data_IF_368514835079
#
_entry.id   IF_368514835079
#
_cell.length_a   1.000
_cell.length_b   1.000
_cell.length_c   1.000
_cell.angle_alpha   90.00
_cell.angle_beta   90.00
_cell.angle_gamma   90.00
#
_symmetry.space_group_name_H-M   'P 1'
#
loop_
_entity.id
_entity.type
_entity.pdbx_description
1 polymer ?
#
# COMPACT_ATOMS: atom_id res chain seq x y z
N UNK A 1 -33.45 -16.51 -9.97
CA UNK A 1 -32.72 -18.17 -9.58
C UNK A 1 -32.48 -18.37 -8.30
N UNK A 2 -33.09 -18.98 -7.50
CA UNK A 2 -33.19 -18.86 -5.99
C UNK A 2 -32.42 -20.41 -5.84
N UNK A 3 -31.14 -20.10 -4.70
CA UNK A 3 -29.86 -21.51 -4.47
C UNK A 3 -29.75 -20.85 -3.25
N UNK A 4 -31.12 -21.85 -2.29
CA UNK A 4 -31.03 -22.01 -1.07
C UNK A 4 -30.08 -22.61 -0.15
N UNK A 5 -29.36 -22.07 0.58
CA UNK A 5 -27.93 -22.21 1.68
C UNK A 5 -28.87 -23.27 2.70
N UNK A 6 -28.02 -24.47 2.68
CA UNK A 6 -28.81 -25.45 3.60
C UNK A 6 -27.63 -25.85 5.11
N UNK A 7 -27.91 -25.12 5.99
CA UNK A 7 -27.46 -24.98 7.07
C UNK A 7 -27.35 -26.86 7.44
N UNK A 8 -25.84 -26.94 8.19
CA UNK A 8 -25.84 -29.20 8.78
C UNK A 8 -25.37 -28.39 10.42
N UNK A 9 -25.81 -28.15 11.18
CA UNK A 9 -24.92 -27.95 12.62
C UNK A 9 -24.58 -29.35 12.87
N UNK A 10 -22.92 -29.43 12.83
CA UNK A 10 -22.41 -30.66 13.78
C UNK A 10 -22.45 -29.79 15.61
N UNK A 11 -22.61 -30.28 16.64
CA UNK A 11 -22.12 -30.17 17.84
C UNK A 11 -20.90 -31.19 18.00
N UNK A 12 -20.27 -30.99 18.78
CA UNK A 12 -18.99 -31.59 18.85
C UNK A 12 -18.52 -31.10 20.56
N UNK A 13 -18.57 -32.17 21.45
CA UNK A 13 -18.95 -32.29 23.05
C UNK A 13 -16.85 -31.89 23.16
N UNK A 14 -16.88 -31.01 24.26
CA UNK A 14 -15.14 -30.89 24.40
C UNK A 14 -15.31 -31.88 26.38
N UNK A 15 -13.79 -33.10 26.01
CA UNK A 15 -14.10 -33.06 26.99
C UNK A 15 -12.95 -32.58 27.83
N UNK A 16 -12.78 -32.18 29.23
CA UNK A 16 -11.64 -31.59 29.94
C UNK A 16 -11.13 -32.80 30.87
N UNK A 17 -9.82 -32.90 30.36
CA UNK A 17 -8.74 -34.20 31.46
C UNK A 17 -8.24 -33.06 32.13
N UNK A 18 -8.54 -33.22 33.86
CA UNK A 18 -7.89 -32.66 35.17
C UNK A 18 -6.71 -33.22 35.30
N UNK A 19 -5.57 -32.79 35.39
CA UNK A 19 -4.22 -33.49 36.13
C UNK A 19 -4.10 -33.04 37.30
N UNK A 20 -4.39 -33.86 38.27
CA UNK A 20 -4.07 -33.64 39.57
C UNK A 20 -2.49 -34.31 39.98
N UNK A 21 -1.93 -33.17 40.24
CA UNK A 21 -0.25 -33.44 41.27
C UNK A 21 -0.90 -33.54 42.47
N UNK A 22 -0.30 -34.77 43.09
CA UNK A 22 -0.08 -34.95 44.69
C UNK A 22 1.54 -34.89 44.72
N UNK A 23 1.17 -33.76 46.20
CA UNK A 23 2.26 -33.85 46.53
C UNK A 23 2.83 -34.81 48.31
N UNK A 24 4.33 -34.69 47.74
CA UNK A 24 4.20 -35.80 48.87
C UNK A 24 5.47 -34.89 49.57
N UNK A 25 5.24 -35.08 50.74
CA UNK A 25 6.37 -34.34 52.02
C UNK A 25 7.00 -35.27 52.46
N UNK A 26 8.12 -34.72 53.04
CA UNK A 26 9.22 -35.37 53.95
C UNK A 26 10.53 -35.16 54.32
N UNK A 27 10.27 -34.60 55.75
CA UNK A 27 11.18 -33.45 56.66
C UNK A 27 12.86 -33.99 57.00
N UNK A 28 12.93 -33.58 57.49
CA UNK A 28 14.66 -33.74 58.21
C UNK A 28 15.89 -32.51 58.32
N UNK A 29 15.64 -31.93 58.87
CA UNK A 29 16.71 -31.20 59.89
C UNK A 29 18.55 -31.19 59.52
N UNK A 30 18.83 -30.05 59.36
CA UNK A 30 20.26 -29.47 59.33
C UNK A 30 20.76 -27.99 59.31
N UNK A 31 21.23 -27.40 60.39
CA UNK A 31 21.45 -26.02 60.29
C UNK A 31 22.59 -25.73 59.56
N UNK A 32 22.66 -25.03 58.61
CA UNK A 32 23.57 -24.53 57.78
C UNK A 32 23.58 -23.33 57.38
N UNK A 33 23.86 -21.95 58.06
CA UNK A 33 24.19 -21.12 56.91
C UNK A 33 24.24 -20.77 55.83
N UNK A 34 23.50 -20.54 55.02
CA UNK A 34 24.28 -20.55 53.24
C UNK A 34 24.53 -19.00 53.52
N UNK A 35 25.08 -18.42 52.51
CA UNK A 35 25.21 -16.96 52.84
C UNK A 35 24.63 -16.42 51.45
N UNK A 36 23.69 -15.26 51.98
CA UNK A 36 22.58 -14.84 51.31
C UNK A 36 22.66 -14.68 49.72
N UNK A 37 22.40 -14.81 48.35
CA UNK A 37 23.04 -14.88 47.35
C UNK A 37 22.94 -13.32 46.79
N UNK A 38 23.96 -12.72 46.68
CA UNK A 38 23.90 -11.17 46.53
C UNK A 38 23.28 -11.19 44.89
N UNK A 39 22.36 -9.61 45.09
CA UNK A 39 21.15 -10.36 43.60
C UNK A 39 22.00 -9.37 42.59
N UNK A 40 21.86 -10.73 41.81
CA UNK A 40 22.20 -10.39 40.18
C UNK A 40 21.68 -8.91 39.66
N UNK A 41 22.57 -8.50 39.43
CA UNK A 41 22.06 -6.89 38.52
C UNK A 41 20.96 -7.56 37.24
N UNK A 42 19.77 -6.68 37.28
CA UNK A 42 18.68 -6.81 36.57
C UNK A 42 19.78 -6.48 35.36
N UNK A 43 19.65 -7.30 34.29
CA UNK A 43 20.48 -6.48 32.87
C UNK A 43 19.62 -5.43 32.63
N UNK A 44 20.27 -4.58 32.52
CA UNK A 44 19.91 -3.11 32.24
C UNK A 44 18.96 -3.52 30.29
N UNK A 45 17.73 -2.69 30.26
CA UNK A 45 17.39 -3.31 29.00
C UNK A 45 18.11 -2.30 27.45
N UNK A 46 18.57 -3.35 26.70
CA UNK A 46 19.10 -2.95 25.90
C UNK A 46 18.47 -1.97 25.27
N UNK A 47 18.77 -0.69 24.18
CA UNK A 47 18.00 0.52 23.88
C UNK A 47 17.25 -0.54 22.57
N UNK A 48 16.12 -0.05 22.58
CA UNK A 48 15.83 -0.94 21.00
C UNK A 48 16.13 0.06 19.91
N UNK A 49 16.65 -0.61 19.01
CA UNK A 49 17.06 0.53 17.84
C UNK A 49 15.73 1.07 16.99
N UNK A 50 16.26 2.52 17.16
CA UNK A 50 15.40 3.51 16.68
C UNK A 50 15.66 3.70 15.11
N UNK A 51 14.79 3.77 14.63
CA UNK A 51 14.90 3.75 12.64
C UNK A 51 15.30 5.25 12.64
N UNK A 52 16.01 5.98 11.79
CA UNK A 52 16.22 7.26 11.29
C UNK A 52 14.62 7.76 10.80
N UNK A 53 13.99 8.95 10.99
CA UNK A 53 12.58 8.96 10.05
C UNK A 53 13.52 9.72 8.85
N UNK A 54 12.73 9.72 7.71
CA UNK A 54 12.41 9.99 6.29
C UNK A 54 12.89 11.30 6.33
N UNK A 55 12.71 12.02 6.94
CA UNK A 55 12.61 13.00 6.80
C UNK A 55 10.96 14.30 6.41
N UNK A 56 11.44 15.92 6.41
CA UNK A 56 10.12 16.38 5.76
C UNK A 56 9.47 15.97 4.99
N UNK A 57 8.16 16.25 4.25
CA UNK A 57 8.01 15.52 2.82
C UNK A 57 8.67 16.05 1.64
N UNK A 58 9.26 16.94 1.46
CA UNK A 58 10.42 17.41 0.58
C UNK A 58 11.28 16.31 0.24
N UNK A 59 11.54 15.84 1.47
CA UNK A 59 13.00 14.92 1.94
C UNK A 59 12.56 13.71 1.59
N UNK A 60 11.49 13.13 1.58
CA UNK A 60 10.87 11.97 1.60
C UNK A 60 10.40 12.09 -0.07
N UNK A 61 10.02 13.10 -0.77
CA UNK A 61 9.35 13.11 -2.45
C UNK A 61 11.48 12.71 -2.42
N UNK A 62 12.78 13.69 -2.61
CA UNK A 62 13.63 13.28 -3.23
C UNK A 62 14.43 12.27 -3.10
N UNK A 63 13.85 11.29 -2.30
CA UNK A 63 14.37 9.83 -1.48
C UNK A 63 13.51 9.04 -2.14
N UNK A 64 12.42 9.02 -2.24
CA UNK A 64 11.26 8.41 -3.08
C UNK A 64 10.84 8.30 -4.30
N UNK A 65 10.67 9.44 -4.55
CA UNK A 65 10.42 9.59 -5.91
C UNK A 65 11.24 9.92 -7.33
N UNK A 66 10.47 9.33 -8.43
CA UNK A 66 9.89 8.56 -9.07
C UNK A 66 9.73 7.07 -8.18
N UNK A 67 8.21 6.65 -8.13
CA UNK A 67 8.39 5.27 -7.50
C UNK A 67 7.59 4.42 -8.75
N UNK A 68 7.54 3.52 -8.47
CA UNK A 68 7.03 2.01 -9.59
C UNK A 68 5.83 0.78 -8.62
N UNK A 69 4.94 0.53 -9.23
CA UNK A 69 4.31 -0.57 -8.57
C UNK A 69 4.94 -1.74 -8.83
N UNK A 70 4.83 -3.00 -8.27
CA UNK A 70 5.08 -4.41 -8.63
C UNK A 70 3.67 -4.95 -9.26
N UNK A 71 3.00 -4.37 -9.83
CA UNK A 71 1.28 -4.79 -10.04
C UNK A 71 1.04 -6.25 -10.63
N UNK A 72 0.11 -6.75 -10.91
CA UNK A 72 -0.23 -8.07 -11.23
C UNK A 72 0.87 -9.31 -10.97
N UNK A 73 1.73 -9.23 -9.76
CA UNK A 73 2.45 -10.34 -9.31
C UNK A 73 1.85 -11.17 -7.97
N UNK A 74 2.61 -10.30 -6.41
CA UNK A 74 2.18 -10.60 -5.92
C UNK A 74 0.45 -10.52 -5.09
N UNK A 75 0.11 -9.75 -5.81
CA UNK A 75 -1.52 -9.41 -5.80
C UNK A 75 -2.37 -10.14 -6.35
N UNK A 76 -1.66 -10.81 -7.17
CA UNK A 76 -2.64 -11.95 -8.34
C UNK A 76 -3.41 -12.72 -7.45
N UNK A 77 -4.72 -13.13 -7.91
CA UNK A 77 -5.64 -14.33 -7.62
C UNK A 77 -6.35 -15.11 -8.49
N UNK A 78 -6.13 -16.68 -8.21
CA UNK A 78 -6.41 -17.58 -9.27
C UNK A 78 -8.04 -17.50 -9.14
N UNK A 79 -8.25 -17.72 -7.52
CA UNK A 79 -9.71 -17.58 -7.29
C UNK A 79 -10.00 -17.09 -5.92
N UNK A 80 -10.97 -16.57 -5.80
CA UNK A 80 -11.75 -15.95 -4.50
C UNK A 80 -12.11 -17.12 -3.60
N UNK A 81 -12.28 -17.58 -3.81
CA UNK A 81 -13.13 -19.25 -2.69
C UNK A 81 -12.44 -20.48 -2.36
N UNK A 82 -10.99 -20.26 -3.43
CA UNK A 82 -10.31 -21.49 -2.52
C UNK A 82 -8.83 -20.95 -1.56
N UNK A 83 -8.81 -21.22 -0.13
CA UNK A 83 -8.40 -21.03 0.54
C UNK A 83 -7.93 -22.02 1.34
N UNK A 84 -6.91 -22.18 1.99
CA UNK A 84 -5.85 -21.61 1.64
C UNK A 84 -4.93 -21.94 0.19
N UNK A 85 -4.39 -21.55 -0.28
CA UNK A 85 -3.19 -21.83 -1.52
C UNK A 85 -2.40 -22.31 -1.04
N UNK A 86 -2.44 -23.53 -1.94
CA UNK A 86 -0.77 -24.47 -1.93
C UNK A 86 0.04 -24.03 -2.40
N UNK A 87 0.09 -22.62 -3.36
CA UNK A 87 1.57 -22.54 -4.45
C UNK A 87 1.22 -21.11 -4.54
N UNK A 88 2.27 -20.27 -5.21
CA UNK A 88 2.08 -19.00 -5.67
C UNK A 88 1.55 -19.05 -6.71
N UNK A 89 0.77 -18.12 -6.74
CA UNK A 89 -0.46 -17.79 -7.27
C UNK A 89 0.32 -16.70 -8.78
N UNK A 90 1.31 -16.13 -8.37
CA UNK A 90 2.13 -14.55 -8.81
C UNK A 90 2.11 -14.40 -10.08
N UNK A 91 1.73 -15.42 -11.06
CA UNK A 91 2.01 -15.55 -12.88
C UNK A 91 0.94 -15.55 -13.15
N UNK A 92 -0.66 -15.80 -12.35
CA UNK A 92 -1.66 -16.32 -13.07
C UNK A 92 -2.60 -15.20 -13.76
N UNK A 93 -2.10 -13.92 -13.77
CA UNK A 93 -2.21 -13.06 -14.06
C UNK A 93 -1.49 -12.20 -15.47
N UNK A 94 -0.76 -13.33 -15.82
CA UNK A 94 0.32 -13.27 -17.50
C UNK A 94 1.84 -12.94 -17.09
N UNK A 95 1.86 -12.39 -15.64
CA UNK A 95 3.36 -12.00 -15.50
C UNK A 95 4.52 -13.24 -15.64
N UNK A 96 5.22 -13.41 -15.31
CA UNK A 96 6.56 -14.12 -14.87
C UNK A 96 6.43 -13.92 -13.29
N UNK A 97 7.20 -15.01 -12.69
CA UNK A 97 7.59 -14.87 -11.30
C UNK A 97 9.00 -13.70 -11.33
N UNK A 98 8.43 -12.62 -10.06
CA UNK A 98 9.54 -11.60 -9.90
C UNK A 98 10.99 -12.11 -9.45
N UNK A 99 11.96 -11.66 -9.84
CA UNK A 99 13.04 -11.83 -10.12
C UNK A 99 14.05 -10.12 -9.84
N UNK A 100 15.55 -10.80 -9.52
CA UNK A 100 16.30 -9.72 -9.06
C UNK A 100 16.46 -8.66 -10.13
N UNK A 101 16.52 -9.22 -11.66
CA UNK A 101 16.35 -8.24 -12.94
C UNK A 101 15.98 -7.45 -12.82
N UNK A 102 13.97 -7.70 -12.93
CA UNK A 102 13.21 -6.29 -13.02
C UNK A 102 13.65 -5.33 -11.84
N UNK A 103 13.83 -5.54 -10.89
CA UNK A 103 14.07 -4.61 -9.21
C UNK A 103 15.45 -3.96 -9.91
N UNK A 104 15.82 -4.29 -10.28
CA UNK A 104 18.02 -3.76 -10.83
C UNK A 104 16.99 -2.61 -11.94
N UNK A 105 16.48 -3.09 -13.05
CA UNK A 105 16.07 -2.30 -14.35
C UNK A 105 15.15 -1.38 -13.77
N UNK A 106 14.26 -1.70 -12.84
CA UNK A 106 13.93 -0.19 -12.11
C UNK A 106 14.78 0.69 -11.76
N UNK A 107 15.41 0.56 -10.72
CA UNK A 107 16.68 1.47 -10.33
C UNK A 107 17.52 1.81 -11.44
N UNK A 108 17.98 1.05 -12.33
CA UNK A 108 18.92 1.37 -13.57
C UNK A 108 17.81 2.32 -14.64
N UNK A 109 16.37 2.56 -14.93
CA UNK A 109 15.24 3.64 -15.48
C UNK A 109 15.14 4.78 -14.85
N UNK A 110 15.77 4.90 -12.92
CA UNK A 110 15.77 6.19 -12.17
C UNK A 110 14.56 5.75 -11.36
N UNK A 111 14.06 4.94 -10.94
CA UNK A 111 12.95 4.93 -10.01
C UNK A 111 13.92 4.55 -9.00
N UNK A 112 13.37 4.63 -7.72
CA UNK A 112 13.75 5.08 -6.34
C UNK A 112 12.94 4.26 -5.24
N UNK A 113 11.93 4.37 -5.62
CA UNK A 113 11.30 2.93 -4.81
C UNK A 113 10.33 2.25 -5.52
N UNK A 114 9.91 1.49 -4.69
CA UNK A 114 8.95 0.38 -5.32
C UNK A 114 7.51 -0.07 -3.98
N UNK A 115 6.32 0.27 -4.91
CA UNK A 115 5.54 -0.55 -4.17
C UNK A 115 4.82 -1.88 -4.50
N UNK A 116 4.95 -3.17 -3.67
CA UNK A 116 5.22 -4.55 -3.80
C UNK A 116 3.52 -5.14 -2.92
N UNK A 117 2.61 -4.44 -4.12
CA UNK A 117 1.76 -5.08 -3.59
C UNK A 117 1.25 -6.92 -3.65
N UNK A 118 0.09 -7.23 -2.31
CA UNK A 118 0.41 -8.28 -1.60
C UNK A 118 -1.07 -8.95 -1.09
N UNK A 119 -1.69 -10.06 -1.92
CA UNK A 119 -2.65 -10.64 -1.42
C UNK A 119 -2.54 -11.54 -0.38
N UNK A 120 -2.89 -11.39 0.75
CA UNK A 120 -2.71 -12.74 2.19
C UNK A 120 -3.43 -13.50 2.14
N UNK A 121 -4.78 -13.27 2.11
CA UNK A 121 -6.02 -14.14 2.67
C UNK A 121 -6.00 -15.07 2.07
N UNK A 122 -5.49 -15.19 0.86
CA UNK A 122 -5.46 -16.11 -0.10
C UNK A 122 -4.71 -17.30 0.38
N UNK A 123 -3.80 -16.99 1.09
CA UNK A 123 -2.28 -17.56 1.75
C UNK A 123 -2.69 -18.07 3.26
N UNK A 124 -3.86 -17.83 3.87
CA UNK A 124 -3.58 -17.88 5.09
C UNK A 124 -4.85 -18.81 5.53
N UNK A 125 -4.45 -19.70 6.54
CA UNK A 125 -5.82 -21.02 7.31
C UNK A 125 -6.57 -20.37 7.44
N UNK A 126 -7.90 -20.82 8.19
CA UNK A 126 -8.53 -20.23 9.26
C UNK A 126 -8.38 -19.91 10.70
N UNK A 127 -7.26 -19.75 11.02
CA UNK A 127 -6.43 -19.15 12.12
C UNK A 127 -6.06 -17.81 11.76
N UNK A 128 -5.94 -17.52 10.77
CA UNK A 128 -5.37 -16.18 9.92
C UNK A 128 -4.20 -16.16 9.94
N UNK A 129 -3.60 -17.62 10.15
CA UNK A 129 -2.33 -18.06 10.15
C UNK A 129 -1.44 -17.96 8.65
N UNK A 130 -0.59 -17.46 7.97
CA UNK A 130 -0.11 -17.17 6.42
C UNK A 130 0.92 -18.51 6.60
N UNK A 131 0.46 -19.16 4.96
CA UNK A 131 1.45 -20.24 4.57
C UNK A 131 3.11 -20.27 4.54
N UNK A 132 3.83 -20.56 5.87
CA UNK A 132 5.37 -20.22 5.41
C UNK A 132 5.97 -20.00 4.30
N UNK A 133 5.29 -20.78 3.27
CA UNK A 133 5.83 -20.67 2.17
C UNK A 133 5.60 -19.05 1.58
N UNK A 134 4.26 -18.76 1.32
CA UNK A 134 4.29 -17.19 1.13
C UNK A 134 4.89 -16.31 1.68
N UNK A 135 4.97 -16.20 3.08
CA UNK A 135 6.03 -15.29 3.63
C UNK A 135 7.46 -14.86 3.47
N UNK A 136 8.07 -16.32 3.08
CA UNK A 136 9.19 -16.79 2.22
C UNK A 136 9.49 -16.19 1.17
N UNK A 137 8.63 -16.10 0.44
CA UNK A 137 8.28 -15.71 -1.24
C UNK A 137 7.86 -13.87 -1.18
N UNK A 138 7.36 -13.43 -0.39
CA UNK A 138 7.40 -12.02 0.00
C UNK A 138 8.39 -11.72 0.21
N UNK A 139 8.90 -12.21 1.26
CA UNK A 139 10.05 -11.78 1.56
C UNK A 139 11.29 -11.75 0.62
N UNK A 140 11.62 -13.04 0.26
CA UNK A 140 12.26 -12.88 -1.18
C UNK A 140 12.26 -11.97 -1.99
N UNK A 141 10.92 -11.69 -2.54
CA UNK A 141 11.02 -9.93 -3.58
C UNK A 141 11.21 -8.86 -2.89
N UNK A 142 10.95 -8.81 -1.36
CA UNK A 142 11.45 -8.08 -0.64
C UNK A 142 12.91 -7.05 -0.51
N UNK A 143 13.83 -8.74 -0.41
CA UNK A 143 14.73 -8.73 -0.83
C UNK A 143 15.77 -8.02 -1.79
N UNK A 144 14.79 -8.57 -3.47
CA UNK A 144 15.25 -8.29 -4.40
C UNK A 144 15.22 -6.80 -4.82
N UNK A 145 14.42 -6.27 -4.49
CA UNK A 145 14.14 -4.42 -4.17
C UNK A 145 15.36 -3.75 -3.36
N UNK A 146 15.27 -4.24 -2.06
CA UNK A 146 16.40 -3.61 -1.25
C UNK A 146 17.90 -4.07 -1.80
N UNK A 147 18.03 -4.93 -2.63
CA UNK A 147 19.16 -5.17 -3.30
C UNK A 147 19.46 -4.30 -4.24
N UNK A 148 18.74 -4.17 -5.12
CA UNK A 148 18.50 -3.22 -5.80
C UNK A 148 18.84 -1.39 -5.71
N UNK A 149 18.92 -1.24 -4.20
CA UNK A 149 18.85 -0.18 -3.68
C UNK A 149 17.98 0.92 -3.71
N UNK A 150 16.54 0.03 -3.70
CA UNK A 150 14.91 0.88 -3.57
C UNK A 150 14.37 0.90 -2.21
N UNK A 151 13.48 1.92 -2.57
CA UNK A 151 13.03 2.41 -1.16
C UNK A 151 11.36 0.78 -1.27
N UNK A 152 10.96 0.27 -0.34
CA UNK A 152 10.35 -0.65 -0.74
C UNK A 152 9.02 -0.36 0.42
N UNK A 153 7.43 -0.28 -0.61
CA UNK A 153 6.47 0.05 0.96
C UNK A 153 5.58 -1.75 0.35
N UNK A 154 5.75 -2.29 1.90
CA UNK A 154 4.65 -3.47 1.69
C UNK A 154 3.39 -3.33 2.10
N UNK A 155 2.44 -3.71 1.34
CA UNK A 155 1.30 -3.96 1.77
C UNK A 155 0.35 -4.55 1.80
N UNK A 156 -1.35 -4.35 2.50
CA UNK A 156 -2.77 -5.52 2.47
C UNK A 156 -3.22 -5.08 1.15
N UNK A 157 -3.28 -5.77 -0.01
CA UNK A 157 -4.13 -4.98 -1.26
C UNK A 157 -5.19 -5.77 -1.45
N UNK A 158 -5.23 -7.23 -2.63
CA UNK A 158 -6.78 -7.59 -2.19
C UNK A 158 -7.78 -7.86 -1.56
N UNK A 159 -7.25 -7.67 0.03
CA UNK A 159 -7.94 -8.20 0.94
C UNK A 159 -9.43 -7.71 1.52
N UNK A 160 -10.03 -7.14 0.25
CA UNK A 160 -11.39 -6.25 0.25
C UNK A 160 -12.31 -6.70 0.72
N UNK A 161 -12.17 -8.23 0.47
CA UNK A 161 -13.39 -9.21 0.78
C UNK A 161 -13.63 -9.22 1.90
N UNK A 162 -12.98 -8.75 3.50
CA UNK A 162 -12.88 -8.94 4.26
C UNK A 162 -13.15 -7.74 5.07
N UNK A 163 -12.13 -6.90 4.73
CA UNK A 163 -12.02 -5.34 5.08
C UNK A 163 -13.45 -4.69 4.46
N UNK A 164 -14.65 -4.86 5.24
CA UNK A 164 -15.59 -4.12 5.00
C UNK A 164 -15.70 -3.02 5.93
N UNK A 165 -15.96 -1.64 5.63
CA UNK A 165 -16.22 -0.78 6.69
C UNK A 165 -17.07 -0.52 7.28
N UNK A 166 -18.07 -1.19 8.11
CA UNK A 166 -18.79 -1.74 8.40
C UNK A 166 -19.05 -2.01 10.03
N UNK A 167 -19.69 -1.55 10.79
CA UNK A 167 -19.61 -2.13 12.34
C UNK A 167 -20.09 -3.47 12.52
N UNK A 168 -20.56 -4.01 11.79
CA UNK A 168 -20.97 -5.07 11.56
C UNK A 168 -20.17 -6.30 11.23
N UNK A 169 -19.08 -5.77 10.60
CA UNK A 169 -17.60 -6.81 10.24
C UNK A 169 -16.19 -6.05 10.72
N UNK A 170 -16.31 -5.23 11.67
CA UNK A 170 -15.40 -4.32 11.92
C UNK A 170 -14.01 -5.58 12.75
N UNK A 171 -14.90 -5.80 13.87
CA UNK A 171 -14.09 -6.79 15.16
C UNK A 171 -13.70 -7.79 14.24
N UNK A 172 -14.00 -8.63 13.66
CA UNK A 172 -13.53 -9.62 12.96
C UNK A 172 -12.52 -9.46 11.69
N UNK A 173 -12.51 -7.84 11.16
CA UNK A 173 -11.33 -7.69 10.19
C UNK A 173 -10.18 -7.47 11.19
N UNK A 174 -10.43 -6.36 12.09
CA UNK A 174 -9.38 -5.80 13.05
C UNK A 174 -8.40 -7.27 13.81
N UNK A 175 -9.61 -8.55 13.76
CA UNK A 175 -8.53 -9.37 14.78
C UNK A 175 -7.78 -10.10 13.21
N UNK A 176 -8.15 -10.15 12.36
CA UNK A 176 -7.71 -10.56 10.77
C UNK A 176 -6.47 -10.03 10.59
N UNK A 177 -6.61 -8.47 10.22
CA UNK A 177 -5.47 -7.11 10.36
C UNK A 177 -4.95 -7.35 11.14
N UNK A 178 -4.92 -7.58 12.54
CA UNK A 178 -3.98 -7.63 13.66
C UNK A 178 -2.82 -8.93 13.77
N UNK A 179 -3.39 -10.27 13.02
CA UNK A 179 -3.25 -11.03 13.09
C UNK A 179 -2.13 -11.03 11.83
N UNK A 180 -2.27 -10.79 10.47
CA UNK A 180 -1.79 -10.40 9.62
C UNK A 180 -0.89 -9.61 9.70
N UNK A 181 -0.77 -8.55 10.49
CA UNK A 181 0.22 -7.30 10.10
C UNK A 181 1.12 -7.95 11.51
N UNK A 182 0.86 -8.52 12.37
CA UNK A 182 2.12 -9.26 13.25
C UNK A 182 2.94 -10.06 13.25
N UNK A 183 2.95 -10.83 12.03
CA UNK A 183 3.16 -12.23 11.17
C UNK A 183 4.49 -11.25 10.26
N UNK A 184 3.55 -10.49 9.59
CA UNK A 184 4.58 -9.96 8.74
C UNK A 184 5.09 -8.71 9.21
N UNK A 185 5.02 -7.66 10.18
CA UNK A 185 5.97 -7.22 11.02
C UNK A 185 7.16 -8.53 11.33
N UNK A 186 6.67 -9.01 11.89
CA UNK A 186 7.57 -10.34 12.79
C UNK A 186 8.95 -10.65 11.96
N UNK A 187 8.28 -10.63 10.86
CA UNK A 187 9.22 -11.45 9.18
C UNK A 187 9.86 -10.13 9.18
N UNK A 188 10.08 -9.21 9.06
CA UNK A 188 10.52 -7.96 8.38
C UNK A 188 11.66 -7.12 9.31
N UNK A 189 11.16 -7.61 10.56
CA UNK A 189 11.44 -6.53 12.34
C UNK A 189 13.13 -6.15 12.04
N UNK A 190 14.11 -6.49 11.46
CA UNK A 190 15.30 -6.17 11.59
C UNK A 190 15.35 -5.31 10.20
N UNK A 191 14.60 -5.36 9.13
CA UNK A 191 14.70 -4.28 8.22
C UNK A 191 15.00 -3.03 8.57
N UNK A 192 15.76 -1.94 7.60
CA UNK A 192 15.86 -0.93 7.70
C UNK A 192 14.72 0.37 7.54
N UNK A 193 14.94 1.41 7.64
CA UNK A 193 14.05 2.31 7.36
C UNK A 193 13.74 2.36 5.63
N UNK A 194 14.07 1.62 4.66
CA UNK A 194 14.31 1.88 3.27
C UNK A 194 13.16 0.78 3.61
N UNK A 195 12.40 -0.40 4.25
CA UNK A 195 11.38 -0.85 4.04
C UNK A 195 10.18 0.11 4.84
N UNK A 196 8.88 0.59 4.06
CA UNK A 196 7.61 0.94 4.67
C UNK A 196 6.53 0.12 4.83
N UNK A 197 6.06 0.11 5.51
CA UNK A 197 4.19 -0.94 5.73
C UNK A 197 3.31 0.14 5.78
N UNK A 198 2.48 0.07 5.25
CA UNK A 198 0.93 0.48 4.13
C UNK A 198 0.19 -0.35 5.17
N UNK A 199 -1.46 -0.33 5.46
CA UNK A 199 -2.16 -1.04 6.57
C UNK A 199 -2.91 -1.81 5.69
N UNK A 200 -3.63 -0.81 4.33
CA UNK A 200 -4.61 -1.71 3.69
C UNK A 200 -4.47 -1.30 2.69
N UNK A 201 -5.42 -1.19 1.62
CA UNK A 201 -5.61 -0.73 -0.20
C UNK A 201 -6.47 0.00 -0.04
N UNK A 202 -7.41 0.12 -1.01
CA UNK A 202 -8.61 0.83 -1.61
C UNK A 202 -9.77 0.21 -0.57
N UNK A 203 -9.74 0.05 0.53
CA UNK A 203 -10.89 -0.32 1.53
C UNK A 203 -12.26 0.78 1.17
N UNK A 204 -13.29 0.24 0.78
CA UNK A 204 -14.36 0.99 0.37
C UNK A 204 -15.85 -0.27 0.77
N UNK A 205 -17.25 0.13 1.14
CA UNK A 205 -18.19 -0.69 0.94
C UNK A 205 -17.91 -1.66 -0.11
N UNK A 206 -18.27 -2.77 -0.48
CA UNK A 206 -18.84 -3.91 -2.02
C UNK A 206 -19.58 -2.93 -2.87
N UNK A 207 -18.94 -3.28 -3.93
CA UNK A 207 -20.31 -2.64 -4.91
C UNK A 207 -20.61 -1.42 -4.77
N UNK A 208 -20.07 -0.97 -3.86
CA UNK A 208 -20.52 0.95 -3.87
C UNK A 208 -19.64 1.67 -4.21
N UNK A 209 -19.92 2.96 -5.03
CA UNK A 209 -19.20 4.13 -5.77
C UNK A 209 -19.90 5.22 -5.03
N UNK A 210 -20.35 5.42 -3.78
CA UNK A 210 -20.76 6.51 -3.32
C UNK A 210 -20.69 7.10 -2.76
N UNK A 211 -19.99 8.19 -1.58
CA UNK A 211 -19.53 8.72 -0.77
C UNK A 211 -19.80 7.97 1.05
N UNK A 212 -18.99 7.62 1.12
CA UNK A 212 -19.13 7.02 2.46
C UNK A 212 -19.69 7.33 3.65
N UNK A 213 -20.56 6.71 4.33
CA UNK A 213 -20.84 7.14 5.35
C UNK A 213 -19.78 7.74 6.72
N UNK A 214 -20.61 8.05 7.72
CA UNK A 214 -19.38 8.50 8.97
C UNK A 214 -19.43 6.90 9.13
N UNK A 215 -20.27 6.22 9.60
CA UNK A 215 -19.79 4.79 10.32
C UNK A 215 -18.27 4.11 9.32
N UNK A 216 -18.45 4.66 8.00
CA UNK A 216 -17.84 3.75 7.02
C UNK A 216 -16.18 4.27 6.85
N UNK A 217 -16.18 5.55 7.14
CA UNK A 217 -15.11 6.89 7.76
C UNK A 217 -14.69 6.14 8.76
N UNK A 218 -15.27 5.85 9.93
CA UNK A 218 -14.94 5.80 11.37
C UNK A 218 -14.11 4.26 11.38
N UNK A 219 -14.98 3.08 11.32
CA UNK A 219 -14.15 1.72 10.66
C UNK A 219 -13.24 1.62 9.57
N UNK A 220 -12.40 1.94 9.13
CA UNK A 220 -11.38 2.68 8.45
C UNK A 220 -10.48 2.98 9.19
N UNK A 221 -10.65 4.30 9.74
CA UNK A 221 -9.90 4.98 11.19
C UNK A 221 -9.29 3.63 12.09
N UNK A 222 -10.29 2.94 12.06
CA UNK A 222 -10.13 1.56 13.01
C UNK A 222 -9.05 0.72 12.93
N UNK A 223 -9.12 0.68 11.36
CA UNK A 223 -8.78 -0.45 10.26
C UNK A 223 -7.04 -0.08 10.67
N UNK A 224 -6.57 1.48 10.20
CA UNK A 224 -5.86 2.02 10.39
C UNK A 224 -5.20 2.07 11.94
N UNK A 225 -5.59 2.10 12.91
CA UNK A 225 -5.03 2.12 14.21
C UNK A 225 -4.85 0.50 14.26
N UNK A 226 -5.73 -0.64 14.27
CA UNK A 226 -5.44 -1.79 14.27
C UNK A 226 -3.83 -2.15 13.70
N UNK A 227 -3.79 -1.79 12.59
CA UNK A 227 -2.29 -1.67 11.74
C UNK A 227 -1.34 -1.34 12.42
N UNK A 228 -1.37 0.01 12.77
CA UNK A 228 -0.12 0.51 13.53
C UNK A 228 0.20 0.10 14.85
N UNK A 229 -1.13 -0.35 15.66
CA UNK A 229 -0.88 -0.99 17.03
C UNK A 229 -0.27 -2.61 16.92
N UNK A 230 -0.75 -3.41 16.03
CA UNK A 230 0.09 -4.35 15.96
C UNK A 230 1.32 -4.26 15.38
N UNK A 231 1.77 -3.32 14.33
CA UNK A 231 3.23 -3.37 13.82
C UNK A 231 3.48 -2.82 15.27
N UNK A 232 3.48 -1.79 15.87
CA UNK A 232 4.35 -1.47 17.02
C UNK A 232 4.33 -2.34 18.44
N UNK A 233 3.19 -2.87 18.27
CA UNK A 233 3.77 -4.31 19.30
C UNK A 233 4.74 -4.97 18.85
N UNK A 234 5.48 -5.71 17.81
CA UNK A 234 6.02 -6.73 17.18
C UNK A 234 7.62 -6.19 17.83
N UNK A 235 7.73 -5.01 18.11
CA UNK A 235 9.09 -3.99 18.63
C UNK A 235 10.35 -4.10 17.71
N UNK A 236 11.61 -4.17 18.07
CA UNK A 236 12.86 -4.10 17.22
C UNK A 236 12.84 -2.96 16.23
N UNK A 237 12.92 -2.75 14.99
CA UNK A 237 12.64 -1.96 14.41
C UNK A 237 11.60 -2.00 13.44
N UNK A 238 10.59 -2.12 14.07
CA UNK A 238 9.28 -1.75 13.94
C UNK A 238 8.67 -0.97 15.20
N UNK A 239 9.39 -0.99 15.99
CA UNK A 239 8.59 0.10 16.83
C UNK A 239 9.15 1.71 16.68
N UNK A 240 9.54 1.74 15.50
CA UNK A 240 9.72 3.09 14.89
C UNK A 240 9.97 3.31 13.59
N UNK A 241 9.89 2.12 12.84
CA UNK A 241 9.29 1.97 11.30
C UNK A 241 8.22 2.81 10.70
N UNK A 242 8.18 3.61 9.63
CA UNK A 242 7.33 4.44 8.90
C UNK A 242 6.39 3.32 8.37
N UNK A 243 5.38 3.91 8.87
CA UNK A 243 3.50 3.58 8.54
C UNK A 243 3.06 4.20 7.79
N UNK A 244 2.60 3.71 6.85
CA UNK A 244 1.63 4.41 5.61
C UNK A 244 0.18 3.98 5.81
N UNK A 245 -0.65 4.84 5.75
CA UNK A 245 -1.78 4.79 6.40
C UNK A 245 -3.09 5.18 5.10
N UNK A 246 -3.88 4.28 4.74
CA UNK A 246 -4.95 4.94 3.82
C UNK A 246 -6.30 5.71 3.96
N UNK A 247 -6.47 6.37 2.93
CA UNK A 247 -8.04 7.48 3.28
C UNK A 247 -8.89 6.22 2.71
N UNK A 248 -9.77 6.98 3.01
CA UNK A 248 -11.08 5.47 2.59
C UNK A 248 -11.21 5.78 1.11
N UNK A 249 -10.89 4.42 0.34
CA UNK A 249 -10.75 4.17 -1.07
C UNK A 249 -10.01 4.76 -1.36
N UNK A 250 -8.75 5.11 -0.46
CA UNK A 250 -7.41 5.63 -1.01
C UNK A 250 -7.84 7.61 -1.89
N UNK A 251 -9.08 7.91 -1.94
CA UNK A 251 -9.53 8.76 -2.43
C UNK A 251 -9.44 10.35 -1.51
N UNK A 252 -8.72 11.09 -2.29
CA UNK A 252 -8.52 12.54 -1.13
C UNK A 252 -9.71 13.56 -0.98
N UNK A 253 -10.79 13.35 -1.88
CA UNK A 253 -12.40 13.75 -1.53
C UNK A 253 -12.37 13.05 -0.40
N UNK A 254 -12.41 12.24 0.11
CA UNK A 254 -13.38 11.47 1.23
C UNK A 254 -12.25 10.87 2.13
N UNK A 255 -11.23 11.73 2.55
CA UNK A 255 -10.15 12.12 3.68
C UNK A 255 -10.89 13.35 4.39
N UNK A 256 -10.41 14.40 4.47
CA UNK A 256 -10.94 15.81 5.39
C UNK A 256 -11.89 15.77 5.05
N UNK A 257 -12.42 16.18 4.07
CA UNK A 257 -13.29 16.91 3.46
C UNK A 257 -14.75 15.99 4.02
N UNK A 258 -14.90 14.74 3.48
CA UNK A 258 -16.03 14.31 4.15
C UNK A 258 -15.51 13.33 5.06
N UNK A 259 -14.36 12.72 5.28
CA UNK A 259 -14.70 11.99 6.42
C UNK A 259 -14.21 12.10 7.84
N UNK A 260 -13.31 13.44 7.89
CA UNK A 260 -12.93 14.23 8.76
C UNK A 260 -11.59 13.49 9.23
N UNK A 261 -11.06 12.90 8.33
CA UNK A 261 -9.83 12.49 8.63
C UNK A 261 -8.66 13.59 8.19
N UNK A 262 -8.86 14.34 9.42
CA UNK A 262 -7.80 15.49 8.99
C UNK A 262 -6.74 15.17 10.75
N UNK A 263 -7.01 13.86 11.08
CA UNK A 263 -6.03 13.62 12.15
C UNK A 263 -5.55 11.95 11.99
N UNK A 264 -4.35 11.66 11.77
CA UNK A 264 -4.26 10.25 11.60
C UNK A 264 -3.92 9.40 13.00
N UNK A 265 -4.41 8.27 12.97
CA UNK A 265 -4.46 7.27 14.21
C UNK A 265 -2.88 7.50 15.41
N UNK A 266 -3.67 7.21 16.50
CA UNK A 266 -2.36 7.44 17.40
C UNK A 266 -1.44 6.65 17.22
N UNK A 267 -0.32 7.13 17.27
CA UNK A 267 1.58 6.59 17.21
C UNK A 267 1.63 6.63 18.42
N UNK A 268 2.88 5.66 18.81
CA UNK A 268 3.72 5.79 20.28
C UNK A 268 4.78 6.81 19.90
N UNK A 269 5.46 7.02 18.51
CA UNK A 269 6.50 7.56 18.18
C UNK A 269 5.88 8.81 16.88
N UNK A 270 6.66 9.71 17.38
CA UNK A 270 5.97 11.02 16.38
C UNK A 270 6.38 11.03 15.12
N UNK A 271 5.83 11.35 13.78
CA UNK A 271 6.61 12.03 12.65
C UNK A 271 6.73 10.51 11.61
N UNK A 272 6.46 9.23 12.07
CA UNK A 272 6.52 7.70 11.82
C UNK A 272 4.90 7.81 10.39
N UNK A 273 3.77 8.38 10.58
CA UNK A 273 3.13 8.28 9.90
C UNK A 273 3.16 8.93 8.43
N UNK A 274 2.73 8.76 7.33
CA UNK A 274 2.56 9.10 6.32
C UNK A 274 1.12 8.55 5.62
N UNK A 275 0.30 8.94 4.87
CA UNK A 275 -0.75 9.26 3.82
C UNK A 275 -0.85 8.44 2.66
N UNK A 276 -1.50 7.82 2.29
CA UNK A 276 -1.87 7.10 0.27
C UNK A 276 -3.03 7.31 0.30
N UNK A 277 -2.84 8.23 -0.83
CA UNK A 277 -3.94 8.35 -1.96
C UNK A 277 -3.61 7.16 -2.98
N UNK A 278 -4.36 7.59 -4.06
CA UNK A 278 -4.88 7.00 -5.59
C UNK A 278 -5.04 7.97 -6.84
N UNK A 279 -4.96 7.92 -7.77
CA UNK A 279 -4.95 8.75 -9.02
C UNK A 279 -5.32 8.57 -10.07
N UNK A 280 -6.47 8.24 -10.89
CA UNK A 280 -6.75 7.74 -11.85
C UNK A 280 -7.84 8.88 -12.97
N UNK A 281 -7.72 10.04 -12.53
CA UNK A 281 -8.96 10.78 -12.86
C UNK A 281 -7.79 11.89 -13.81
N UNK A 282 -9.05 11.49 -14.90
CA UNK A 282 -10.15 11.08 -15.16
C UNK A 282 -10.57 9.97 -16.18
N UNK A 283 -11.38 8.88 -15.17
CA UNK A 283 -12.17 7.32 -15.53
C UNK A 283 -12.00 6.91 -16.39
N UNK A 284 -12.27 7.95 -17.40
CA UNK A 284 -12.42 7.25 -19.03
C UNK A 284 -11.20 7.72 -19.75
N UNK A 285 -10.56 8.16 -19.35
CA UNK A 285 -9.12 8.89 -20.08
C UNK A 285 -8.23 7.79 -19.39
N UNK A 286 -8.02 7.16 -18.31
CA UNK A 286 -7.31 6.79 -17.45
C UNK A 286 -6.97 5.12 -17.27
N UNK A 287 -8.26 4.58 -16.34
CA UNK A 287 -8.68 3.13 -16.45
C UNK A 287 -9.66 2.38 -17.33
N UNK A 288 -10.90 3.35 -17.57
CA UNK A 288 -11.87 2.53 -18.31
C UNK A 288 -11.27 1.84 -19.88
N UNK A 289 -10.86 0.84 -20.11
CA UNK A 289 -10.38 0.14 -21.39
C UNK A 289 -11.58 0.29 -22.19
N UNK A 290 -12.80 0.06 -21.52
CA UNK A 290 -14.10 -0.06 -22.22
C UNK A 290 -14.54 1.23 -23.29
N UNK A 291 -14.07 2.04 -22.84
CA UNK A 291 -14.18 3.85 -23.43
C UNK A 291 -12.99 4.08 -24.17
N UNK A 292 -12.71 3.89 -25.36
CA UNK A 292 -12.04 3.94 -26.42
C UNK A 292 -12.16 4.84 -27.51
N UNK A 293 -13.68 5.88 -27.27
CA UNK A 293 -14.19 7.87 -27.35
C UNK A 293 -13.27 8.39 -26.38
N UNK A 294 -12.72 8.49 -25.71
CA UNK A 294 -12.14 9.31 -24.34
C UNK A 294 -10.94 8.86 -24.54
N UNK A 295 -9.54 9.43 -25.36
CA UNK A 295 -8.33 8.79 -25.68
C UNK A 295 -7.35 10.16 -25.58
N UNK A 296 -7.70 11.31 -25.55
CA UNK A 296 -6.81 12.73 -25.47
C UNK A 296 -7.05 13.18 -24.00
N UNK A 297 -6.40 13.89 -23.52
CA UNK A 297 -6.37 14.78 -22.13
C UNK A 297 -5.48 15.74 -22.50
N UNK A 298 -6.05 16.64 -21.29
CA UNK A 298 -5.47 18.38 -21.28
C UNK A 298 -4.97 19.11 -22.31
N UNK A 299 -4.16 19.79 -22.26
CA UNK A 299 -3.56 21.06 -23.10
C UNK A 299 -3.01 20.87 -24.32
N UNK A 300 -2.96 19.31 -24.69
CA UNK A 300 -2.60 18.99 -26.14
C UNK A 300 -3.64 18.31 -26.39
N UNK A 301 -5.15 18.14 -26.17
CA UNK A 301 -5.86 17.98 -26.39
C UNK A 301 -6.21 18.57 -28.45
N UNK A 302 -6.42 17.70 -29.40
CA UNK A 302 -6.85 18.75 -30.48
C UNK A 302 -8.63 18.47 -30.81
N UNK A 303 -9.00 16.88 -30.46
CA UNK A 303 -10.43 17.09 -30.45
C UNK A 303 -11.53 16.69 -29.11
N UNK A 304 -11.87 17.73 -29.07
CA UNK A 304 -12.82 18.12 -27.67
C UNK A 304 -13.71 17.06 -27.34
N UNK A 305 -14.36 15.98 -28.67
CA UNK A 305 -14.90 14.66 -28.43
C UNK A 305 -14.44 14.04 -28.13
N UNK A 306 -12.95 13.47 -27.96
CA UNK A 306 -12.16 12.90 -27.36
C UNK A 306 -11.29 13.22 -25.87
N UNK A 307 -12.25 14.21 -25.43
CA UNK A 307 -11.82 14.42 -24.17
C UNK A 307 -13.11 14.44 -22.76
N UNK A 308 -12.20 14.33 -21.79
CA UNK A 308 -13.45 14.01 -20.78
C UNK A 308 -13.70 15.82 -20.65
N UNK A 309 -14.71 15.90 -20.17
CA UNK A 309 -15.22 17.34 -19.73
C UNK A 309 -14.33 17.99 -18.11
N UNK A 310 -14.05 17.10 -17.36
CA UNK A 310 -13.45 17.12 -16.25
C UNK A 310 -11.95 16.53 -16.24
N UNK A 311 -11.51 17.02 -14.60
CA UNK A 311 -10.34 16.04 -14.73
C UNK A 311 -9.09 16.40 -15.54
N UNK A 312 -9.05 17.65 -16.14
CA UNK A 312 -7.71 18.64 -17.14
C UNK A 312 -7.15 18.52 -15.72
N UNK A 313 -6.19 19.63 -16.27
CA UNK A 313 -4.40 20.13 -15.75
C UNK A 313 -5.20 20.64 -14.02
N UNK A 314 -6.20 21.44 -14.29
CA UNK A 314 -6.75 22.35 -13.22
C UNK A 314 -7.20 21.92 -12.21
N UNK A 315 -7.88 20.77 -12.70
CA UNK A 315 -8.65 19.67 -11.53
C UNK A 315 -7.81 18.75 -11.06
N UNK A 316 -6.42 18.47 -11.30
CA UNK A 316 -5.19 17.40 -10.82
C UNK A 316 -4.84 18.68 -9.87
N UNK A 317 -4.30 20.08 -10.23
CA UNK A 317 -3.88 20.99 -9.50
C UNK A 317 -4.67 21.30 -7.75
N UNK A 318 -5.87 21.15 -8.14
CA UNK A 318 -7.33 21.78 -7.41
C UNK A 318 -6.69 20.46 -6.04
N UNK A 319 -6.77 19.15 -6.61
CA UNK A 319 -7.10 17.87 -5.77
C UNK A 319 -5.96 17.79 -4.82
N UNK A 320 -4.07 18.07 -5.83
CA UNK A 320 -2.87 17.95 -5.07
C UNK A 320 -3.16 19.06 -3.77
N UNK A 321 -3.79 19.99 -4.10
CA UNK A 321 -3.80 21.24 -3.46
C UNK A 321 -4.63 20.91 -2.18
N UNK A 322 -5.03 19.98 -1.99
CA UNK A 322 -6.13 19.55 -1.04
C UNK A 322 -4.71 18.36 -0.33
N UNK A 323 -4.50 17.77 -0.75
CA UNK A 323 -3.04 16.98 -0.15
C UNK A 323 -2.44 17.45 0.24
N UNK A 324 -1.81 18.68 0.17
CA UNK A 324 -0.41 19.20 0.64
C UNK A 324 -1.10 20.60 1.78
N UNK A 325 -2.43 20.43 1.73
CA UNK A 325 -3.07 21.78 2.66
C UNK A 325 -3.54 20.77 4.31
N UNK A 326 -3.71 19.79 3.41
CA UNK A 326 -4.23 18.99 4.80
C UNK A 326 -3.66 17.91 5.41
N UNK A 327 -2.26 17.42 4.45
CA UNK A 327 -1.01 16.75 5.28
C UNK A 327 -0.03 17.33 5.08
N UNK A 328 1.03 17.77 3.79
CA UNK A 328 2.27 17.97 3.59
C UNK A 328 2.56 19.08 4.62
N UNK A 329 1.63 20.30 4.65
CA UNK A 329 1.74 21.41 5.06
C UNK A 329 1.95 21.15 6.64
N UNK A 330 1.50 20.22 7.18
CA UNK A 330 1.08 19.91 8.43
C UNK A 330 2.68 18.54 9.02
N UNK A 331 3.73 18.90 7.70
CA UNK A 331 4.85 17.79 8.11
C UNK A 331 4.62 16.25 8.09
N UNK A 332 3.14 15.40 7.36
CA UNK A 332 2.88 14.59 7.10
C UNK A 332 3.17 14.38 5.85
N UNK A 333 4.01 13.45 5.02
CA UNK A 333 3.93 12.92 3.68
C UNK A 333 3.10 12.65 3.59
N UNK A 334 2.71 12.17 1.90
CA UNK A 334 1.70 12.02 1.52
C UNK A 334 2.36 11.08 0.04
N UNK A 335 1.77 10.06 0.13
CA UNK A 335 2.26 8.67 -1.46
C UNK A 335 0.90 8.72 -1.75
N UNK A 336 1.21 9.41 -3.46
CA UNK A 336 0.18 8.78 -4.46
C UNK A 336 0.66 7.54 -4.56
N UNK A 337 0.02 6.19 -4.14
CA UNK A 337 0.33 5.19 -4.08
C UNK A 337 0.06 4.33 -5.41
N UNK A 338 -0.43 4.83 -6.07
CA UNK A 338 -1.09 4.08 -7.06
C UNK A 338 -1.34 5.58 -8.56
N UNK A 339 -1.32 5.80 -9.20
CA UNK A 339 -1.75 6.66 -10.60
C UNK A 339 -1.44 5.77 -11.74
N UNK A 340 -2.05 5.81 -12.94
CA UNK A 340 -1.81 5.18 -14.13
C UNK A 340 -2.81 5.27 -15.20
N UNK A 341 -2.16 4.87 -16.77
CA UNK A 341 -3.38 5.09 -17.56
C UNK A 341 -3.18 3.62 -18.25
N UNK A 342 -4.58 3.26 -18.50
CA UNK A 342 -3.95 2.29 -19.65
C UNK A 342 -4.05 2.69 -20.76
N UNK A 343 -3.35 1.91 -22.13
CA UNK A 343 -3.12 2.38 -23.16
C UNK A 343 -4.43 1.78 -24.03
N UNK A 344 -5.25 3.45 -25.32
CA UNK A 344 -6.12 2.83 -25.65
C UNK A 344 -6.17 2.50 -27.37
N UNK A 345 -6.53 1.28 -27.52
CA UNK A 345 -6.38 0.95 -29.66
C UNK A 345 -7.52 1.60 -29.47
N UNK A 346 -7.30 3.17 -30.53
CA UNK A 346 -7.98 3.90 -31.46
C UNK A 346 -7.81 3.68 -32.58
N UNK A 347 -7.13 3.09 -33.09
CA UNK A 347 -7.46 2.56 -34.81
C UNK A 347 -5.61 2.50 -35.04
N UNK A 348 -5.26 1.95 -36.15
CA UNK A 348 -4.09 2.52 -36.68
C UNK A 348 -3.86 4.09 -37.01
N UNK A 349 -2.76 4.08 -36.40
CA UNK A 349 -1.86 5.91 -35.95
C UNK A 349 -2.43 6.68 -35.36
N UNK A 350 -3.54 6.47 -34.58
CA UNK A 350 -3.80 6.87 -33.54
C UNK A 350 -4.04 6.37 -31.78
N UNK A 351 -2.64 6.05 -31.58
CA UNK A 351 -2.64 5.71 -30.08
C UNK A 351 -2.70 6.93 -29.03
N UNK A 352 -3.24 6.94 -28.06
CA UNK A 352 -3.06 7.71 -26.94
C UNK A 352 -1.84 8.04 -26.51
N UNK A 353 -0.26 7.27 -27.06
CA UNK A 353 0.65 7.00 -26.15
C UNK A 353 1.02 9.11 -25.80
N UNK A 354 0.87 9.82 -26.87
CA UNK A 354 1.12 10.80 -26.85
C UNK A 354 0.35 11.79 -25.12
N UNK A 355 -0.69 11.23 -25.43
CA UNK A 355 -1.24 11.91 -24.01
C UNK A 355 -1.29 11.34 -22.39
N UNK A 356 -0.64 9.96 -23.09
CA UNK A 356 -0.53 8.74 -21.89
C UNK A 356 0.64 9.45 -20.87
N UNK A 357 2.13 9.38 -21.80
CA UNK A 357 3.14 10.25 -21.39
C UNK A 357 2.56 11.52 -20.96
N UNK A 358 2.10 12.56 -21.65
CA UNK A 358 1.83 13.91 -21.32
C UNK A 358 1.23 14.16 -19.89
N UNK A 359 0.14 12.81 -19.64
CA UNK A 359 -0.58 13.42 -18.39
C UNK A 359 0.04 12.44 -17.39
N UNK A 360 1.23 11.51 -17.37
CA UNK A 360 1.93 10.93 -16.69
C UNK A 360 3.24 12.09 -16.03
N UNK A 361 3.46 13.23 -16.34
CA UNK A 361 4.50 13.88 -16.57
C UNK A 361 3.88 14.89 -16.21
N UNK A 362 2.82 15.15 -16.27
CA UNK A 362 2.01 16.04 -15.87
C UNK A 362 1.59 16.27 -14.18
N UNK A 363 1.12 14.92 -13.90
CA UNK A 363 0.54 14.14 -12.60
C UNK A 363 2.19 13.91 -11.67
N UNK A 364 2.83 13.31 -12.17
CA UNK A 364 4.29 13.63 -11.66
C UNK A 364 4.72 14.91 -11.43
N UNK A 365 5.10 15.71 -12.14
CA UNK A 365 4.77 17.17 -11.74
C UNK A 365 4.16 17.59 -10.75
N UNK A 366 3.19 17.77 -10.43
CA UNK A 366 2.09 18.04 -10.00
C UNK A 366 1.71 17.63 -8.45
N UNK A 367 2.61 16.51 -8.65
CA UNK A 367 2.70 15.63 -7.41
C UNK A 367 3.83 16.20 -6.53
N UNK A 368 5.26 16.16 -6.93
CA UNK A 368 6.63 16.29 -6.21
C UNK A 368 6.75 17.51 -5.91
N UNK A 369 5.92 18.63 -6.61
CA UNK A 369 5.78 20.09 -6.31
C UNK A 369 5.06 20.30 -5.23
N UNK A 370 4.14 19.48 -4.85
CA UNK A 370 3.50 19.33 -3.43
C UNK A 370 4.14 18.81 -2.51
N UNK A 371 5.18 17.69 -2.72
CA UNK A 371 5.18 16.97 -1.94
C UNK A 371 4.59 15.86 -1.68
N UNK A 372 4.04 15.38 -2.58
CA UNK A 372 3.99 13.84 -2.55
C UNK A 372 4.79 13.20 -3.78
N UNK A 373 4.93 11.76 -3.21
CA UNK A 373 5.82 10.99 -3.70
C UNK A 373 4.68 10.15 -4.76
N UNK A 374 4.74 10.31 -6.34
CA UNK A 374 4.20 9.58 -7.27
C UNK A 374 4.46 8.11 -7.66
N UNK A 375 3.82 7.32 -7.52
CA UNK A 375 4.18 5.56 -7.82
C UNK A 375 2.99 5.17 -8.73
N UNK A 376 3.72 5.12 -10.40
CA UNK A 376 3.02 4.50 -11.48
C UNK A 376 2.91 3.06 -11.20
N UNK A 377 1.27 2.63 -11.43
CA UNK A 377 0.93 1.42 -11.40
C UNK A 377 1.78 0.72 -12.98
N UNK A 378 2.27 -0.40 -13.01
CA UNK A 378 2.37 -0.93 -13.83
C UNK A 378 2.43 -2.39 -13.81
N UNK A 379 1.92 -2.74 -14.43
CA UNK A 379 1.40 -4.25 -14.81
C UNK A 379 1.94 -5.19 -15.51
N UNK A 380 3.88 -4.48 -16.07
CA UNK A 380 4.55 -5.35 -16.61
C UNK A 380 4.40 -4.63 -18.55
N UNK A 381 4.21 -3.24 -18.57
CA UNK A 381 4.17 -2.73 -19.64
C UNK A 381 5.46 -1.79 -19.88
N UNK A 382 6.14 -1.14 -19.15
CA UNK A 382 6.93 -0.48 -18.73
C UNK A 382 7.92 -0.98 -19.25
N UNK A 383 8.49 -2.20 -18.27
CA UNK A 383 9.96 -3.19 -18.58
C UNK A 383 9.29 -4.61 -18.70
N UNK A 384 10.05 -5.25 -19.32
CA UNK A 384 10.30 -6.86 -19.95
C UNK A 384 9.99 -7.19 -18.29
N UNK A 385 9.36 -7.81 -17.90
CA UNK A 385 9.24 -8.52 -16.10
C UNK A 385 10.09 -9.73 -16.44
N UNK A 386 10.91 -10.61 -17.68
CA UNK A 386 11.82 -11.66 -17.31
C UNK A 386 13.17 -11.30 -17.69
N UNK A 387 13.55 -9.70 -18.53
CA UNK A 387 14.78 -9.65 -18.84
C UNK A 387 14.99 -8.02 -18.41
N UNK A 388 14.08 -7.63 -18.19
CA UNK A 388 14.48 -5.88 -17.57
C UNK A 388 14.50 -5.27 -18.89
N UNK A 389 14.32 -5.50 -19.78
CA UNK A 389 14.68 -4.78 -21.31
C UNK A 389 13.24 -3.53 -20.89
N UNK A 390 13.77 -2.47 -21.86
CA UNK A 390 12.81 -1.00 -21.72
C UNK A 390 11.55 -1.39 -22.93
N UNK A 391 10.70 -1.72 -22.54
CA UNK A 391 9.31 -1.45 -23.59
C UNK A 391 8.79 0.01 -24.01
N UNK A 392 8.58 0.56 -23.10
CA UNK A 392 7.84 1.81 -22.79
C UNK A 392 9.02 2.91 -22.39
N UNK A 393 9.78 3.63 -23.49
CA UNK A 393 11.22 4.72 -23.05
C UNK A 393 10.05 6.01 -22.55
N UNK A 394 9.00 6.27 -23.66
CA UNK A 394 8.23 7.52 -23.52
C UNK A 394 7.79 7.67 -22.30
N UNK A 395 7.37 6.97 -21.58
CA UNK A 395 6.67 6.68 -19.93
C UNK A 395 7.58 6.79 -19.58
N UNK A 396 8.72 6.03 -19.46
CA UNK A 396 9.79 5.97 -18.35
C UNK A 396 10.74 7.43 -18.95
N UNK A 397 10.47 8.47 -19.91
CA UNK A 397 10.92 9.63 -19.55
C UNK A 397 10.31 10.43 -19.32
N UNK A 398 8.47 10.37 -19.52
CA UNK A 398 7.64 11.35 -19.31
C UNK A 398 7.41 11.44 -17.74
N UNK A 399 7.95 10.23 -16.83
CA UNK A 399 7.68 10.02 -15.34
C UNK A 399 9.00 10.36 -15.08
N UNK A 400 10.14 10.57 -15.51
CA UNK A 400 11.18 10.94 -14.83
C UNK A 400 11.70 12.18 -14.93
N UNK A 401 11.34 13.25 -16.12
CA UNK A 401 11.11 14.23 -16.82
C UNK A 401 10.29 14.99 -15.64
N UNK A 402 9.15 14.37 -15.22
CA UNK A 402 8.08 15.45 -14.43
C UNK A 402 8.44 15.33 -13.37
N UNK A 403 9.77 14.76 -12.69
CA UNK A 403 10.43 14.72 -11.25
C UNK A 403 10.62 16.71 -11.27
N UNK A 404 10.74 17.24 -12.68
CA UNK A 404 11.68 18.50 -12.65
C UNK A 404 11.01 19.64 -13.93
N UNK A 405 10.33 19.29 -14.24
CA UNK A 405 9.37 19.65 -15.16
C UNK A 405 8.17 19.28 -15.74
N UNK A 406 7.58 21.12 -15.82
CA UNK A 406 6.22 20.66 -16.05
C UNK A 406 5.96 21.10 -17.42
N UNK A 407 5.03 19.71 -18.21
CA UNK A 407 5.02 20.00 -19.50
C UNK A 407 3.81 20.51 -20.21
N UNK A 408 2.61 21.24 -19.30
CA UNK A 408 2.17 22.71 -19.18
C UNK A 408 2.96 23.37 -20.67
N UNK A 409 2.10 23.64 -21.84
CA UNK A 409 2.40 24.69 -23.12
C UNK A 409 2.05 26.20 -22.42
N UNK A 410 3.08 26.92 -22.12
CA UNK A 410 3.31 28.29 -21.85
C UNK A 410 1.60 28.79 -22.22
N UNK A 411 1.77 28.62 -23.14
CA UNK A 411 0.47 28.93 -23.44
C UNK A 411 -1.33 29.14 -22.94
N UNK A 412 -1.11 27.78 -21.96
CA UNK A 412 -2.01 27.56 -21.50
C UNK A 412 -1.98 28.08 -20.01
N UNK A 413 -0.70 28.20 -19.25
CA UNK A 413 -0.41 28.66 -18.47
C UNK A 413 -1.32 30.49 -17.95
N UNK A 414 -1.45 31.07 -19.43
CA UNK A 414 -1.78 32.39 -19.09
C UNK A 414 -3.19 32.48 -19.01
N UNK A 415 -3.67 31.37 -19.35
CA UNK A 415 -5.64 31.03 -19.14
C UNK A 415 -6.47 31.00 -17.95
N UNK A 416 -5.15 30.19 -17.11
CA UNK A 416 -5.24 29.61 -15.25
C UNK A 416 -5.96 30.87 -14.50
N UNK A 417 -4.89 32.23 -14.75
CA UNK A 417 -4.73 33.18 -13.37
C UNK A 417 -6.61 33.98 -13.64
N UNK A 418 -7.13 33.72 -14.16
CA UNK A 418 -8.65 34.39 -14.46
C UNK A 418 -9.84 33.62 -14.70
N UNK A 419 -9.97 32.38 -13.81
CA UNK A 419 -11.29 31.25 -12.93
C UNK A 419 -11.20 31.62 -11.70
#
# INVERSE_FOLDING_TARGET
MDLGVRMHGRVMLAAAVALSLSACGGGGGGGGGFPTPTPTPTPTPTPTPTLASLGTPSQVVQEMAPGINLGNTLDAVDTWDTMPYSDSKETVWGNPPANQAIFNAYAAAGFKSVRIPVTWYQYADSNNTIAPFWLARVKQVVDYARNAGLYVILNVHHDGAWLIPDTAHQAAADARLKSFWTQIANEFKDYDNHLLFAGTNEIAMPNTYTTPTQENCTVQKGFNQTFVDAVRATGGNNASRTLVVQLYSTNIDYGPDTCGETTLPSDSVANRLMIEMHWYSPFDFTINSNNTTIWQWGALATDLSAVETWGNEGYTRQEFDKAMTDFVNKGVPVIMGEFGSYPKDTGPGQGNETYTNYWAQYNTYAAVTRGIVPMWWDTGSILDRNTGAVKDAGLINALTTGMTTNPEPVSAVGNANND
#
